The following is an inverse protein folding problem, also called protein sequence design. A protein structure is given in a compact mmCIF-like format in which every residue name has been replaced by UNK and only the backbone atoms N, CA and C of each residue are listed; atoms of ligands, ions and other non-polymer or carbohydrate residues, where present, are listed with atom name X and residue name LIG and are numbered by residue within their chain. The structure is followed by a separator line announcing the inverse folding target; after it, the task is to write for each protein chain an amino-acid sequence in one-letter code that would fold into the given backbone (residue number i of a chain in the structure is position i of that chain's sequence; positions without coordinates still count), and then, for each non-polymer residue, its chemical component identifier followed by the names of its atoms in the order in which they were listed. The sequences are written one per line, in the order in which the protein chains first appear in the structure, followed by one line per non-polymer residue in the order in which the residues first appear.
data_IF_464787924090
#
_entry.id   IF_464787924090
#
_cell.length_a   1.000
_cell.length_b   1.000
_cell.length_c   1.000
_cell.angle_alpha   90.00
_cell.angle_beta   90.00
_cell.angle_gamma   90.00
#
_symmetry.space_group_name_H-M   'P 1'
#
loop_
_entity.id
_entity.type
_entity.pdbx_description
1 polymer ?
#
# COMPACT_ATOMS: atom_id res chain seq x y z
N UNK A 1 -20.16 -6.16 -12.55
CA UNK A 1 -19.86 -7.04 -13.06
C UNK A 1 -18.19 -6.64 -13.71
N UNK A 2 -17.54 -7.98 -13.90
CA UNK A 2 -16.16 -7.66 -15.02
C UNK A 2 -16.07 -7.44 -16.68
N UNK A 3 -16.90 -6.33 -16.82
CA UNK A 3 -17.56 -6.20 -18.10
C UNK A 3 -17.29 -4.59 -18.35
N UNK A 4 -16.95 -4.64 -19.95
CA UNK A 4 -16.73 -2.68 -20.11
C UNK A 4 -18.34 -1.83 -19.94
N UNK A 5 -18.49 -0.83 -19.82
CA UNK A 5 -19.62 -0.29 -19.82
C UNK A 5 -21.05 -0.46 -20.85
N UNK A 6 -20.63 -0.77 -21.87
CA UNK A 6 -21.65 -1.55 -22.86
C UNK A 6 -22.07 -3.50 -22.20
N UNK A 7 -21.41 -4.01 -21.63
CA UNK A 7 -21.75 -5.12 -20.92
C UNK A 7 -21.39 -6.06 -21.89
N UNK A 8 -19.71 -5.89 -22.05
CA UNK A 8 -19.55 -7.12 -23.42
C UNK A 8 -17.85 -6.82 -22.75
N UNK A 9 -17.27 -7.61 -23.15
CA UNK A 9 -15.93 -8.43 -22.83
C UNK A 9 -15.01 -7.61 -24.24
N UNK A 10 -13.59 -7.10 -24.47
CA UNK A 10 -12.57 -7.17 -25.53
C UNK A 10 -12.10 -8.06 -25.55
N UNK A 11 -11.93 -9.28 -24.52
CA UNK A 11 -11.08 -10.01 -24.73
C UNK A 11 -11.87 -11.88 -24.91
N UNK A 12 -11.63 -12.71 -25.79
CA UNK A 12 -11.71 -13.89 -26.06
C UNK A 12 -10.95 -15.08 -26.24
N UNK A 13 -10.69 -15.95 -25.78
CA UNK A 13 -10.13 -17.27 -25.87
C UNK A 13 -10.75 -18.50 -26.48
N UNK A 14 -10.22 -19.32 -27.66
CA UNK A 14 -11.02 -20.08 -28.15
C UNK A 14 -12.71 -20.26 -28.08
N UNK A 15 -13.07 -18.54 -28.67
CA UNK A 15 -14.22 -18.81 -28.54
C UNK A 15 -15.11 -18.35 -27.61
N UNK A 16 -15.02 -18.74 -26.53
CA UNK A 16 -15.31 -17.79 -25.27
C UNK A 16 -14.95 -16.55 -24.44
N UNK A 17 -16.17 -15.79 -24.42
CA UNK A 17 -15.61 -14.85 -23.60
C UNK A 17 -15.03 -14.70 -22.45
N UNK A 18 -14.02 -13.99 -22.26
CA UNK A 18 -13.19 -13.58 -20.94
C UNK A 18 -13.45 -12.76 -20.29
N UNK A 19 -14.08 -12.60 -18.96
CA UNK A 19 -14.06 -11.33 -18.64
C UNK A 19 -12.67 -10.52 -18.24
N UNK A 20 -13.35 -9.23 -18.23
CA UNK A 20 -12.10 -7.73 -17.41
C UNK A 20 -11.68 -7.94 -16.30
N UNK A 21 -10.63 -7.95 -15.51
CA UNK A 21 -10.43 -7.98 -14.46
C UNK A 21 -10.06 -5.96 -13.88
N UNK A 22 -11.03 -5.61 -12.67
CA UNK A 22 -11.31 -4.22 -12.45
C UNK A 22 -10.96 -3.61 -13.33
N UNK A 23 -11.93 -3.32 -14.59
CA UNK A 23 -11.78 -2.78 -16.11
C UNK A 23 -10.23 -2.39 -16.72
N UNK A 24 -9.29 -2.94 -16.58
CA UNK A 24 -7.44 -2.59 -16.76
C UNK A 24 -7.20 -4.21 -17.75
N UNK A 25 -6.73 -5.63 -16.73
CA UNK A 25 -6.83 -6.75 -17.27
C UNK A 25 -5.49 -6.62 -17.69
N UNK A 26 -4.48 -6.45 -17.32
CA UNK A 26 -2.99 -6.09 -17.64
C UNK A 26 -2.26 -7.41 -18.45
N UNK A 27 -2.57 -8.71 -17.41
CA UNK A 27 -1.75 -10.28 -18.16
C UNK A 27 -2.52 -10.13 -19.46
N UNK A 28 -2.45 -9.65 -20.08
CA UNK A 28 -1.94 -9.43 -22.06
C UNK A 28 -1.49 -8.84 -22.54
N UNK A 29 -0.90 -8.92 -24.03
CA UNK A 29 0.01 -8.12 -24.33
C UNK A 29 -0.28 -6.78 -24.85
N UNK A 30 -1.88 -6.73 -25.03
CA UNK A 30 -2.69 -5.65 -25.24
C UNK A 30 -3.81 -5.52 -24.78
N UNK A 31 -3.94 -4.68 -24.23
CA UNK A 31 -5.56 -4.75 -23.24
C UNK A 31 -6.25 -3.84 -23.56
N UNK A 32 -7.80 -3.39 -23.64
CA UNK A 32 -8.71 -1.89 -24.14
C UNK A 32 -9.47 -1.80 -22.74
N UNK A 33 -8.67 -0.29 -22.40
CA UNK A 33 -9.23 0.22 -21.10
C UNK A 33 -10.66 1.70 -21.35
N UNK A 34 -11.26 1.92 -20.52
CA UNK A 34 -11.91 3.28 -20.37
C UNK A 34 -10.83 4.56 -20.78
N UNK A 35 -11.21 5.47 -21.71
CA UNK A 35 -10.00 6.74 -21.14
C UNK A 35 -10.05 6.93 -19.50
N UNK A 36 -10.75 6.85 -18.74
CA UNK A 36 -11.08 7.83 -16.99
C UNK A 36 -9.63 6.46 -16.44
N UNK A 37 -9.89 5.50 -16.76
CA UNK A 37 -8.93 4.37 -16.25
C UNK A 37 -7.10 4.72 -17.14
N UNK A 38 -6.76 5.51 -17.71
CA UNK A 38 -5.54 5.42 -18.18
C UNK A 38 -5.31 6.90 -18.21
N UNK A 39 -3.89 6.54 -17.60
CA UNK A 39 -3.29 8.70 -17.16
C UNK A 39 -1.82 8.38 -18.33
N UNK A 40 -1.92 9.75 -19.19
CA UNK A 40 -0.57 9.47 -19.95
C UNK A 40 0.56 10.09 -19.15
N UNK A 41 1.72 9.52 -18.80
CA UNK A 41 2.80 9.72 -18.07
C UNK A 41 3.83 10.74 -19.51
N UNK A 42 5.11 10.93 -18.23
CA UNK A 42 6.15 11.25 -18.71
C UNK A 42 6.54 10.18 -19.93
N UNK A 43 7.09 10.29 -21.00
CA UNK A 43 7.52 9.41 -22.26
C UNK A 43 9.14 8.77 -22.06
N UNK A 44 9.65 9.62 -20.82
CA UNK A 44 10.97 8.91 -20.06
C UNK A 44 10.85 8.21 -18.80
N UNK A 45 9.38 7.83 -18.38
CA UNK A 45 9.56 7.25 -17.54
C UNK A 45 10.03 5.92 -17.36
N UNK A 46 10.90 4.77 -16.85
CA UNK A 46 10.82 3.90 -17.12
C UNK A 46 9.65 2.40 -16.75
N UNK A 47 9.13 2.28 -17.72
CA UNK A 47 7.58 1.13 -18.03
C UNK A 47 8.02 0.11 -16.64
N UNK A 48 9.16 -0.58 -16.94
CA UNK A 48 9.64 -1.71 -16.13
C UNK A 48 9.65 -1.02 -14.42
N UNK A 49 9.45 0.29 -13.84
CA UNK A 49 9.71 0.78 -12.60
C UNK A 49 8.23 1.07 -12.84
N UNK A 50 7.62 1.97 -13.21
CA UNK A 50 6.71 3.44 -12.51
C UNK A 50 5.25 2.43 -12.58
N UNK A 51 5.12 1.04 -13.39
CA UNK A 51 4.04 0.18 -13.15
C UNK A 51 3.34 -0.02 -11.97
N UNK A 52 4.67 0.10 -10.79
CA UNK A 52 4.01 -0.03 -9.52
C UNK A 52 3.07 1.02 -9.02
N UNK A 53 3.49 2.23 -9.67
CA UNK A 53 2.35 3.30 -9.39
C UNK A 53 0.82 2.71 -9.50
N UNK A 54 1.06 1.91 -10.76
CA UNK A 54 -0.56 1.43 -11.08
C UNK A 54 -1.58 1.38 -10.04
N UNK A 55 -1.37 0.49 -8.98
CA UNK A 55 -1.69 0.22 -7.54
C UNK A 55 -1.28 0.34 -6.08
N UNK A 56 -0.86 -0.42 -5.75
CA UNK A 56 -0.27 -0.91 -4.38
C UNK A 56 0.75 0.71 -3.64
N UNK A 57 1.61 1.15 -4.81
CA UNK A 57 2.42 2.22 -4.25
C UNK A 57 1.66 3.18 -3.95
N UNK A 58 1.26 3.24 -4.59
CA UNK A 58 0.32 4.46 -5.15
C UNK A 58 -0.91 4.74 -4.27
N UNK A 59 -1.44 3.54 -3.47
CA UNK A 59 -2.65 3.61 -2.37
C UNK A 59 -1.79 3.88 -1.12
N UNK A 60 -0.83 3.51 -0.77
CA UNK A 60 0.18 3.09 0.47
C UNK A 60 0.52 4.87 0.39
N UNK A 61 1.75 5.20 -0.52
CA UNK A 61 1.68 6.49 -0.66
C UNK A 61 0.81 7.56 -0.20
N UNK A 62 -0.30 7.52 -1.25
CA UNK A 62 -1.19 8.26 -0.93
C UNK A 62 -2.01 8.27 0.32
N UNK A 63 -2.40 7.37 1.19
CA UNK A 63 -3.12 6.66 2.23
C UNK A 63 -2.19 7.82 3.68
N UNK A 64 -0.78 7.52 3.42
CA UNK A 64 -0.18 9.17 4.34
C UNK A 64 -0.12 9.98 3.66
N UNK A 65 0.10 10.27 3.03
CA UNK A 65 0.22 11.61 2.94
C UNK A 65 -1.23 12.53 2.33
N UNK A 66 -2.19 11.95 1.87
CA UNK A 66 -3.46 12.55 1.54
C UNK A 66 -4.63 12.29 2.23
N UNK A 67 -4.31 10.97 2.89
CA UNK A 67 -5.79 10.69 3.61
C UNK A 67 -5.71 10.86 5.00
N UNK A 68 -3.94 10.38 5.76
CA UNK A 68 -3.93 10.33 6.61
C UNK A 68 -3.31 12.02 6.93
N UNK A 69 -2.38 12.62 6.19
CA UNK A 69 -2.14 14.15 6.37
C UNK A 69 -0.94 13.81 7.48
N UNK A 70 -0.44 12.48 7.21
CA UNK A 70 0.89 12.89 8.32
C UNK A 70 1.31 14.24 8.52
N UNK A 71 1.85 14.54 9.67
CA UNK A 71 2.47 15.75 10.29
C UNK A 71 3.96 15.47 10.06
N UNK A 72 4.82 16.75 9.94
CA UNK A 72 6.15 17.06 10.36
C UNK A 72 6.38 16.51 11.93
N UNK A 73 7.17 15.85 12.46
CA UNK A 73 7.30 15.36 13.69
C UNK A 73 6.59 14.32 14.48
N UNK A 74 5.47 14.23 13.82
CA UNK A 74 4.73 12.94 14.26
C UNK A 74 5.51 11.60 14.29
N UNK A 75 4.85 10.61 15.32
CA UNK A 75 4.73 9.47 15.32
C UNK A 75 3.80 8.51 14.39
N UNK A 76 4.13 7.68 13.71
CA UNK A 76 2.93 7.12 12.92
C UNK A 76 3.52 5.03 12.97
N UNK A 77 2.37 4.50 13.12
CA UNK A 77 2.57 3.12 12.88
C UNK A 77 2.05 2.64 12.03
N UNK A 78 2.44 1.85 11.32
CA UNK A 78 1.89 1.03 9.62
C UNK A 78 2.12 -0.43 9.95
N UNK A 79 0.98 -1.03 10.09
CA UNK A 79 0.62 -2.17 10.14
C UNK A 79 0.82 -3.17 8.75
N UNK A 80 1.36 -4.13 8.23
CA UNK A 80 1.74 -5.21 7.30
C UNK A 80 2.26 -4.30 6.38
N UNK A 81 3.59 -5.08 5.99
CA UNK A 81 4.63 -4.34 5.22
C UNK A 81 4.79 -5.31 3.74
N UNK A 82 3.49 -5.49 3.08
CA UNK A 82 3.41 -5.27 1.53
C UNK A 82 3.82 -3.96 1.01
N UNK A 83 3.32 -4.37 -0.01
CA UNK A 83 3.44 -3.33 -1.16
C UNK A 83 2.94 -1.89 -0.74
N UNK A 84 2.14 -1.80 -0.48
CA UNK A 84 0.98 -0.87 0.41
C UNK A 84 1.34 -0.32 1.48
N UNK A 85 1.78 -1.10 2.58
CA UNK A 85 2.45 -0.88 3.93
C UNK A 85 4.07 0.07 3.89
N UNK A 86 4.67 -0.71 2.83
CA UNK A 86 6.11 -0.24 2.07
C UNK A 86 6.03 1.28 1.98
N UNK A 87 5.11 1.57 0.55
CA UNK A 87 4.91 2.78 0.50
C UNK A 87 4.11 3.69 1.40
N UNK A 88 3.46 3.15 2.60
CA UNK A 88 3.18 3.80 3.48
C UNK A 88 4.59 4.59 4.20
N UNK A 89 4.42 3.44 4.78
CA UNK A 89 6.17 4.00 5.11
C UNK A 89 7.04 5.08 4.88
N UNK A 90 6.95 4.76 3.30
CA UNK A 90 8.00 5.72 2.16
C UNK A 90 6.99 7.42 2.47
N UNK A 91 5.59 7.24 2.53
CA UNK A 91 4.79 8.44 2.39
C UNK A 91 4.79 9.53 4.33
N UNK A 92 4.65 8.69 4.91
CA UNK A 92 4.98 9.01 6.61
C UNK A 92 6.39 9.65 6.30
N UNK A 93 7.59 9.06 6.24
CA UNK A 93 9.05 9.95 5.94
C UNK A 93 9.05 10.98 4.99
N UNK A 94 8.32 10.85 3.81
CA UNK A 94 8.67 11.80 3.15
C UNK A 94 7.79 13.58 3.34
N UNK A 95 6.47 12.93 4.41
CA UNK A 95 5.48 13.87 5.50
C UNK A 95 6.17 14.27 6.23
N UNK A 96 7.92 14.07 6.58
CA UNK A 96 8.35 14.40 7.84
C UNK A 96 8.03 13.53 9.37
N UNK A 97 7.39 12.37 9.22
CA UNK A 97 7.63 11.81 10.28
C UNK A 97 8.55 11.62 11.15
N UNK A 98 8.89 11.90 12.43
CA UNK A 98 10.02 11.74 13.00
C UNK A 98 10.48 10.12 13.84
N UNK A 99 9.08 9.80 13.93
CA UNK A 99 8.82 8.08 14.39
C UNK A 99 8.15 7.52 13.21
N UNK A 100 8.58 5.87 12.79
CA UNK A 100 7.44 5.11 11.95
C UNK A 100 8.14 3.76 12.57
N UNK A 101 7.15 3.09 13.12
CA UNK A 101 7.02 1.71 14.11
C UNK A 101 5.97 1.30 13.01
N UNK A 102 7.22 0.07 12.35
CA UNK A 102 6.93 -1.06 11.17
C UNK A 102 5.79 -2.16 11.98
N UNK A 103 4.65 -2.72 11.62
CA UNK A 103 4.16 -3.66 12.38
C UNK A 103 4.12 -5.06 11.00
N UNK A 104 4.94 -5.71 11.50
CA UNK A 104 4.51 -7.24 10.98
C UNK A 104 4.42 -8.62 11.62
N UNK A 105 4.49 -9.73 11.26
CA UNK A 105 4.26 -10.64 11.73
C UNK A 105 5.99 -11.49 11.03
N UNK A 106 5.85 -11.31 10.03
CA UNK A 106 7.53 -11.80 9.57
C UNK A 106 8.73 -10.83 9.74
N UNK A 107 9.36 -11.17 10.16
CA UNK A 107 10.60 -10.37 10.62
C UNK A 107 11.81 -10.45 9.63
N UNK A 108 11.99 -11.21 8.56
CA UNK A 108 12.39 -10.93 7.74
C UNK A 108 12.02 -9.56 6.86
N UNK A 109 10.97 -8.84 7.21
CA UNK A 109 10.55 -7.59 6.41
C UNK A 109 11.08 -6.44 7.29
N UNK A 110 11.71 -6.24 8.33
CA UNK A 110 12.05 -5.41 9.21
C UNK A 110 13.61 -4.61 8.22
N UNK A 111 14.29 -5.20 7.72
CA UNK A 111 15.20 -4.73 6.93
C UNK A 111 14.66 -4.18 5.61
N UNK A 112 13.60 -4.63 5.00
CA UNK A 112 13.24 -3.46 3.56
C UNK A 112 12.56 -2.14 4.50
N UNK A 113 11.79 -2.71 5.55
CA UNK A 113 10.95 -1.51 5.90
C UNK A 113 11.80 -0.70 6.51
N UNK A 114 13.31 -0.80 7.11
CA UNK A 114 14.10 0.28 7.47
C UNK A 114 14.68 1.15 5.77
N UNK A 115 14.97 0.34 4.81
CA UNK A 115 15.52 1.34 3.87
C UNK A 115 14.20 2.00 3.38
N UNK A 116 12.89 1.80 3.52
CA UNK A 116 11.61 2.76 2.74
C UNK A 116 11.86 3.81 3.83
N UNK A 117 12.23 3.50 5.66
CA UNK A 117 12.06 4.76 6.67
C UNK A 117 11.37 4.65 7.65
N UNK A 118 10.76 2.92 8.23
CA UNK A 118 10.90 2.96 9.54
C UNK A 118 12.15 2.94 10.20
N UNK A 119 11.84 3.68 11.42
CA UNK A 119 12.79 3.61 12.67
C UNK A 119 12.53 2.72 13.48
N UNK A 120 11.38 2.01 13.81
CA UNK A 120 11.23 0.60 14.29
C UNK A 120 10.82 -0.26 13.56
N UNK A 121 10.84 -1.68 14.16
CA UNK A 121 10.16 -3.20 13.65
C UNK A 121 9.42 -3.54 14.73
N UNK A 122 8.45 -4.16 14.71
CA UNK A 122 7.72 -4.70 16.22
C UNK A 122 6.75 -5.58 16.05
N UNK A 123 7.46 -6.89 15.90
CA UNK A 123 6.84 -7.84 15.25
C UNK A 123 5.64 -8.23 16.80
N UNK A 124 4.10 -8.43 16.45
CA UNK A 124 3.45 -8.66 17.68
C UNK A 124 3.82 -9.98 18.29
N UNK A 125 4.10 -11.30 17.51
CA UNK A 125 4.44 -12.30 17.77
C UNK A 125 5.32 -12.56 19.31
N UNK A 126 6.44 -11.13 19.19
CA UNK A 126 7.48 -11.24 20.10
C UNK A 126 7.15 -10.86 21.71
N UNK A 127 5.77 -10.46 21.84
CA UNK A 127 4.79 -10.08 22.94
C UNK A 127 3.41 -10.80 23.32
N UNK A 128 3.52 -11.01 24.56
CA UNK A 128 2.50 -11.61 25.15
C UNK A 128 1.29 -10.36 25.40
N UNK A 129 1.91 -9.48 25.50
CA UNK A 129 0.31 -8.53 25.20
C UNK A 129 -0.14 -7.76 23.94
N UNK A 130 -1.49 -7.18 23.89
CA UNK A 130 -2.32 -6.91 22.46
C UNK A 130 -1.52 -5.95 22.13
N UNK A 131 -1.04 -6.06 20.29
CA UNK A 131 -0.06 -4.99 20.06
C UNK A 131 -0.42 -3.46 19.94
N UNK A 132 -1.74 -3.29 20.14
CA UNK A 132 -2.09 -1.83 20.62
C UNK A 132 -1.41 -1.19 21.61
N UNK A 133 -1.51 -2.16 23.02
CA UNK A 133 -0.66 -2.34 24.16
C UNK A 133 0.44 -1.87 24.02
N UNK A 134 1.06 -2.68 23.66
CA UNK A 134 2.73 -2.84 23.46
C UNK A 134 3.16 -1.24 22.91
N UNK A 135 2.39 -0.81 21.46
CA UNK A 135 2.57 0.80 21.12
C UNK A 135 2.11 1.66 22.27
N UNK A 136 1.28 1.68 22.53
CA UNK A 136 0.95 2.51 23.54
C UNK A 136 2.10 3.11 24.66
N UNK A 137 2.80 1.81 25.03
CA UNK A 137 3.74 1.12 26.18
C UNK A 137 4.57 2.13 25.47
N UNK A 138 5.30 1.92 24.20
CA UNK A 138 6.32 2.41 23.33
C UNK A 138 6.54 3.68 23.21
N UNK A 139 5.31 4.11 23.30
CA UNK A 139 5.25 5.82 22.59
C UNK A 139 4.70 6.59 23.91
N UNK A 140 4.23 5.84 24.92
CA UNK A 140 3.64 6.61 26.21
C UNK A 140 2.34 7.79 25.81
N UNK A 141 1.33 6.73 24.94
CA UNK A 141 0.21 7.10 25.10
C UNK A 141 -0.56 6.92 23.85
N UNK A 142 0.31 6.30 22.95
CA UNK A 142 -0.06 5.90 21.40
C UNK A 142 0.22 6.60 19.91
N UNK A 143 0.36 6.29 18.73
CA UNK A 143 0.69 6.94 17.66
C UNK A 143 -0.03 7.98 17.44
N UNK A 144 0.35 9.35 16.98
CA UNK A 144 -0.36 10.18 16.20
C UNK A 144 -1.21 9.49 14.86
N UNK A 145 -0.93 8.69 14.19
CA UNK A 145 -1.06 8.59 13.24
C UNK A 145 -1.10 6.78 12.75
N UNK A 146 -1.93 5.73 12.86
CA UNK A 146 -1.55 4.37 12.60
C UNK A 146 -2.33 4.37 10.99
N UNK A 147 -2.01 3.26 9.82
CA UNK A 147 -2.21 2.90 8.85
C UNK A 147 -1.64 1.94 8.30
N UNK A 148 -3.52 1.11 8.37
CA UNK A 148 -3.51 -0.23 8.40
C UNK A 148 -3.65 -0.67 6.90
N UNK A 149 -2.68 -1.77 6.03
CA UNK A 149 -2.65 -2.44 5.33
C UNK A 149 -2.49 -3.85 5.26
N UNK A 150 -2.92 -4.59 5.90
CA UNK A 150 -3.48 -5.94 6.22
C UNK A 150 -4.56 -6.38 6.08
N UNK A 151 -5.91 -5.68 6.16
CA UNK A 151 -7.11 -5.64 5.77
C UNK A 151 -7.83 -6.75 6.92
N UNK A 152 -7.06 -7.26 8.36
CA UNK A 152 -7.31 -7.33 9.30
C UNK A 152 -8.31 -7.07 10.37
N UNK A 153 -9.13 -7.43 11.05
CA UNK A 153 -9.96 -6.68 11.75
C UNK A 153 -9.83 -6.84 13.10
N UNK A 154 -8.67 -7.43 13.45
CA UNK A 154 -8.17 -7.83 14.52
C UNK A 154 -7.03 -6.53 14.84
N UNK A 155 -6.50 -6.08 14.22
CA UNK A 155 -5.42 -4.98 14.25
C UNK A 155 -5.87 -3.42 13.97
N UNK A 156 -7.52 -3.54 13.89
CA UNK A 156 -8.01 -1.69 13.43
C UNK A 156 -8.39 -1.14 14.98
#
# INVERSE_FOLDING_TARGET
QCLLADGTSRITCKNQQIHQFIGISTFSEYTVVPEDNVTKIHPDAPLDKVCLLGCGVSTGYGAAVNTGKVESGSTCAVFGLGAVGLAAVMGCKVSGAARIIAVDLNPDKSEMAKIFGATEFVNPKDHSKPIQEVLRELTNGGVDFSIECVGNVEVM
#
